data_IF_951629245498
#
_entry.id   IF_951629245498
#
_cell.length_a   1.000
_cell.length_b   1.000
_cell.length_c   1.000
_cell.angle_alpha   90.00
_cell.angle_beta   90.00
_cell.angle_gamma   90.00
#
_symmetry.space_group_name_H-M   'P 1'
#
loop_
_entity.id
_entity.type
_entity.pdbx_description
1 polymer ?
#
# COMPACT_ATOMS: atom_id res chain seq x y z
N UNK A 1 4.33 13.49 33.90
CA UNK A 1 5.01 12.20 33.22
C UNK A 1 4.14 12.64 31.71
N UNK A 2 5.02 13.43 30.78
CA UNK A 2 4.55 13.85 29.53
C UNK A 2 3.95 12.85 29.19
N UNK A 3 2.51 12.55 28.49
CA UNK A 3 1.88 11.74 27.84
C UNK A 3 2.50 11.85 26.44
N UNK A 4 2.94 10.44 26.03
CA UNK A 4 3.69 10.22 24.63
C UNK A 4 2.77 10.48 23.79
N UNK A 5 3.57 11.08 22.58
CA UNK A 5 3.01 11.25 21.47
C UNK A 5 2.40 10.25 20.58
N UNK A 6 1.32 10.06 19.92
CA UNK A 6 1.38 8.81 19.06
C UNK A 6 1.07 9.55 17.61
N UNK A 7 1.48 8.72 16.60
CA UNK A 7 1.79 8.40 15.49
C UNK A 7 1.15 7.54 14.89
N UNK A 8 0.64 7.87 13.95
CA UNK A 8 0.17 6.84 12.86
C UNK A 8 0.54 6.96 11.65
N UNK A 9 1.43 5.95 10.98
CA UNK A 9 1.33 5.60 9.53
C UNK A 9 0.38 4.72 8.66
N UNK A 10 -0.30 5.51 7.73
CA UNK A 10 -1.18 4.80 7.21
C UNK A 10 -0.95 5.01 5.60
N UNK A 11 -0.74 4.04 4.95
CA UNK A 11 -0.55 4.01 3.69
C UNK A 11 -2.05 3.19 2.91
N UNK A 12 -3.04 4.38 2.95
CA UNK A 12 -4.16 4.02 2.16
C UNK A 12 -4.24 3.60 0.63
N UNK A 13 -3.78 2.13 0.59
CA UNK A 13 -3.84 2.16 -0.99
C UNK A 13 -4.71 1.52 -1.50
N UNK A 14 -5.35 0.94 -2.89
CA UNK A 14 -6.06 0.52 -3.91
C UNK A 14 -6.95 -0.85 -2.85
N UNK A 15 -6.36 -1.88 -2.43
CA UNK A 15 -6.91 -3.37 -2.12
C UNK A 15 -6.78 -3.48 -0.40
N UNK A 16 -5.57 -3.03 0.07
CA UNK A 16 -5.75 -2.66 1.58
C UNK A 16 -5.19 -1.13 2.13
N UNK A 17 -5.64 -0.72 3.01
CA UNK A 17 -4.99 -0.23 4.22
C UNK A 17 -4.17 -0.38 5.25
N UNK A 18 -3.05 0.18 5.26
CA UNK A 18 -1.90 -0.36 6.46
C UNK A 18 -1.76 0.39 7.06
N UNK A 19 -2.13 0.09 8.22
CA UNK A 19 -1.68 0.91 9.37
C UNK A 19 -0.45 0.39 10.06
N UNK A 20 0.59 1.89 10.77
CA UNK A 20 1.74 1.55 11.83
C UNK A 20 1.25 2.37 12.71
N UNK A 21 0.78 1.88 13.69
CA UNK A 21 0.78 3.01 15.25
C UNK A 21 1.94 3.02 16.43
N UNK A 22 2.57 3.70 16.80
CA UNK A 22 3.31 3.96 17.72
C UNK A 22 3.52 5.60 18.21
N UNK A 23 4.46 5.16 18.72
CA UNK A 23 4.99 6.91 19.93
C UNK A 23 5.94 7.69 19.16
N UNK A 24 5.99 8.90 19.80
CA UNK A 24 7.04 9.93 19.41
C UNK A 24 8.36 9.36 19.74
N UNK A 25 8.81 8.44 21.00
CA UNK A 25 10.29 7.74 21.13
C UNK A 25 10.34 7.01 19.96
N UNK A 26 9.45 6.48 19.01
CA UNK A 26 10.18 5.69 18.12
C UNK A 26 9.70 3.67 18.12
N UNK A 27 8.82 4.13 19.52
CA UNK A 27 8.46 2.05 19.40
C UNK A 27 7.26 2.20 18.94
N UNK A 28 7.11 1.25 18.10
CA UNK A 28 5.77 0.86 17.13
C UNK A 28 5.12 -0.30 18.58
N UNK A 29 3.71 -0.17 18.45
CA UNK A 29 2.79 -0.61 19.51
C UNK A 29 2.00 -1.71 18.57
N UNK A 30 1.60 -1.56 17.09
CA UNK A 30 1.29 -2.32 15.97
C UNK A 30 0.53 -2.20 14.96
N UNK A 31 1.08 -3.17 14.41
CA UNK A 31 0.84 -2.78 12.86
C UNK A 31 -0.75 -3.99 12.65
N UNK A 32 -1.49 -3.09 11.64
CA UNK A 32 -2.21 -3.99 10.91
C UNK A 32 -2.76 -3.70 9.63
N UNK A 33 -3.73 -3.89 9.17
CA UNK A 33 -3.74 -3.78 7.79
C UNK A 33 -5.63 -4.49 7.73
N UNK A 34 -6.82 -3.61 6.82
CA UNK A 34 -7.88 -4.05 6.49
C UNK A 34 -8.43 -3.84 4.72
N UNK A 35 -9.04 -4.61 3.99
CA UNK A 35 -9.46 -4.14 2.95
C UNK A 35 -9.73 -3.06 2.43
N UNK A 36 -9.66 -2.16 1.79
CA UNK A 36 -9.90 -1.13 1.27
C UNK A 36 -11.41 -1.01 0.53
N UNK A 37 -12.25 -1.84 1.14
CA UNK A 37 -13.91 -1.88 0.65
C UNK A 37 -14.70 -1.20 1.10
N UNK A 38 -15.16 -0.26 0.29
CA UNK A 38 -16.08 0.66 0.60
C UNK A 38 -17.98 -0.16 -0.09
N UNK A 39 -18.74 -0.11 0.73
CA UNK A 39 -19.84 -0.12 0.02
C UNK A 39 -21.11 0.17 0.73
N UNK A 40 -22.15 1.02 -0.46
CA UNK A 40 -23.38 1.83 -0.33
C UNK A 40 -23.92 0.91 0.30
N UNK A 41 -24.97 1.47 1.42
CA UNK A 41 -26.21 0.86 2.25
C UNK A 41 -27.11 1.58 2.50
N UNK A 42 -28.36 1.40 3.16
CA UNK A 42 -29.05 2.17 3.92
C UNK A 42 -29.22 1.68 5.58
N UNK A 43 -29.55 3.00 5.96
CA UNK A 43 -30.09 2.96 7.81
C UNK A 43 -31.58 2.11 7.56
N UNK A 44 -31.32 1.64 8.43
CA UNK A 44 -32.96 0.61 8.81
C UNK A 44 -33.42 1.13 9.65
N UNK A 45 -34.25 2.30 10.05
CA UNK A 45 -35.42 2.05 11.33
C UNK A 45 -35.20 1.23 12.35
N UNK A 46 -35.00 1.27 13.50
CA UNK A 46 -34.92 0.33 14.95
C UNK A 46 -33.99 -0.41 14.22
N UNK A 47 -32.98 -0.90 13.32
CA UNK A 47 -31.79 -1.60 13.81
C UNK A 47 -30.85 -0.96 13.82
N UNK A 48 -30.15 -1.20 15.10
CA UNK A 48 -28.82 -0.74 15.32
C UNK A 48 -27.83 -1.96 14.51
N UNK A 49 -26.99 -0.65 14.06
CA UNK A 49 -25.77 -1.30 13.06
C UNK A 49 -24.41 -0.27 13.33
N UNK A 50 -24.00 -0.99 14.46
CA UNK A 50 -22.42 -0.22 14.16
C UNK A 50 -21.49 0.36 13.53
N UNK A 51 -21.59 -0.58 12.09
CA UNK A 51 -20.71 -0.54 11.35
C UNK A 51 -21.18 0.29 10.18
N UNK A 52 -22.28 0.63 10.19
CA UNK A 52 -22.81 1.63 9.37
C UNK A 52 -22.42 3.06 9.74
N UNK A 53 -21.77 3.84 8.70
CA UNK A 53 -21.38 5.00 9.31
C UNK A 53 -21.91 6.32 8.30
N UNK A 54 -22.12 6.82 8.48
CA UNK A 54 -22.47 8.52 7.85
C UNK A 54 -21.76 9.18 7.39
N UNK A 55 -21.40 9.41 5.75
CA UNK A 55 -20.58 10.16 5.47
C UNK A 55 -21.29 10.88 3.69
N UNK A 56 -21.11 12.22 3.83
CA UNK A 56 -21.54 13.32 3.00
C UNK A 56 -23.11 12.96 2.19
N UNK A 57 -23.48 12.64 3.22
CA UNK A 57 -25.26 12.05 3.60
C UNK A 57 -25.51 11.06 2.51
N UNK A 58 -24.71 10.10 2.96
CA UNK A 58 -25.11 8.65 2.29
C UNK A 58 -24.10 7.89 3.69
N UNK A 59 -25.13 6.73 3.60
CA UNK A 59 -24.22 5.19 4.75
C UNK A 59 -23.83 4.23 3.77
N UNK A 60 -22.58 4.16 4.43
CA UNK A 60 -21.10 3.04 4.07
C UNK A 60 -21.06 2.26 4.72
N UNK A 61 -20.82 0.84 4.73
CA UNK A 61 -19.74 0.29 5.32
C UNK A 61 -18.06 -0.09 4.85
N UNK A 62 -17.57 -0.17 5.59
CA UNK A 62 -16.21 0.00 5.15
C UNK A 62 -15.18 -1.35 5.89
N UNK A 63 -13.95 -1.47 5.16
CA UNK A 63 -13.37 -3.07 5.28
C UNK A 63 -13.84 -4.14 5.00
N UNK A 64 -13.69 -4.82 6.05
CA UNK A 64 -14.28 -6.20 6.06
C UNK A 64 -15.92 -6.71 5.93
N UNK A 65 -16.88 -5.72 6.67
CA UNK A 65 -18.09 -5.97 6.84
C UNK A 65 -18.68 -5.45 5.67
N UNK A 66 -18.35 -4.27 4.55
CA UNK A 66 -18.40 -4.26 3.47
C UNK A 66 -18.41 -5.59 2.52
N UNK A 67 -17.75 -6.40 2.73
CA UNK A 67 -17.71 -7.33 1.82
C UNK A 67 -18.92 -8.72 1.77
N UNK A 68 -19.81 -8.54 2.85
CA UNK A 68 -20.81 -8.78 2.81
C UNK A 68 -22.15 -8.83 2.64
N UNK A 69 -21.75 -7.39 1.89
CA UNK A 69 -22.75 -6.60 0.96
C UNK A 69 -23.00 -7.12 -0.47
N UNK A 70 -24.03 -7.11 -1.33
CA UNK A 70 -23.91 -7.50 -2.73
C UNK A 70 -23.01 -6.81 -3.60
N UNK A 71 -22.48 -7.33 -4.41
CA UNK A 71 -21.49 -6.94 -5.06
C UNK A 71 -21.89 -5.31 -5.41
N UNK A 72 -23.26 -5.42 -6.33
CA UNK A 72 -23.82 -4.25 -6.92
C UNK A 72 -23.63 -2.94 -5.82
N UNK A 73 -23.56 -2.85 -4.64
CA UNK A 73 -23.14 -2.25 -3.87
C UNK A 73 -21.95 -1.94 -3.04
N UNK A 74 -21.07 -2.60 -3.28
CA UNK A 74 -19.84 -2.17 -3.66
C UNK A 74 -19.02 -1.32 -4.51
N UNK A 75 -18.32 -0.47 -4.38
CA UNK A 75 -17.49 1.04 -4.70
C UNK A 75 -16.50 -0.01 -4.97
N UNK A 76 -15.71 0.62 -6.37
CA UNK A 76 -14.67 0.13 -6.93
C UNK A 76 -13.83 1.04 -6.60
N UNK A 77 -12.63 1.21 -5.52
CA UNK A 77 -11.40 2.44 -5.34
C UNK A 77 -10.23 1.94 -6.57
N UNK A 78 -10.46 1.93 -7.07
CA UNK A 78 -9.55 1.40 -8.45
C UNK A 78 -9.28 3.39 -9.54
N UNK A 79 -9.57 4.00 -9.21
CA UNK A 79 -8.97 5.56 -9.44
C UNK A 79 -8.62 5.98 -8.42
N UNK A 80 -7.82 7.01 -8.58
CA UNK A 80 -7.23 8.26 -7.59
C UNK A 80 -8.56 8.96 -6.77
N UNK A 81 -9.30 9.73 -7.45
CA UNK A 81 -10.26 10.00 -7.14
C UNK A 81 -11.45 9.53 -6.21
N UNK A 82 -11.79 7.90 -6.37
CA UNK A 82 -12.23 7.27 -5.16
C UNK A 82 -11.63 6.97 -4.23
N UNK A 83 -10.40 7.03 -4.33
CA UNK A 83 -9.31 6.91 -3.28
C UNK A 83 -9.43 8.40 -2.33
N UNK A 84 -9.11 9.43 -2.80
CA UNK A 84 -9.51 10.57 -2.67
C UNK A 84 -10.75 10.54 -2.02
N UNK A 85 -12.02 10.28 -2.77
CA UNK A 85 -12.86 10.95 -1.92
C UNK A 85 -13.27 10.05 -0.67
N UNK A 86 -12.94 8.93 -0.49
CA UNK A 86 -13.11 7.56 0.26
C UNK A 86 -12.10 7.61 1.58
N UNK A 87 -10.88 8.35 1.42
CA UNK A 87 -9.63 8.60 2.15
C UNK A 87 -10.12 8.74 3.68
N UNK A 88 -10.99 9.78 3.27
CA UNK A 88 -11.12 10.49 5.11
C UNK A 88 -12.57 8.80 5.84
N UNK A 89 -13.11 8.12 4.88
CA UNK A 89 -13.54 6.91 5.68
C UNK A 89 -13.05 6.06 6.12
N UNK A 90 -11.96 5.35 5.33
CA UNK A 90 -10.96 4.62 5.49
C UNK A 90 -9.94 4.79 6.67
N UNK A 91 -9.76 6.47 6.70
CA UNK A 91 -8.55 6.89 7.62
C UNK A 91 -9.18 6.48 8.87
N UNK A 92 -10.55 7.23 9.10
CA UNK A 92 -11.68 6.96 10.38
C UNK A 92 -11.69 5.60 10.63
N UNK A 93 -12.05 4.67 9.60
CA UNK A 93 -11.81 3.22 10.19
C UNK A 93 -10.50 2.66 10.77
N UNK A 94 -9.67 2.94 10.19
CA UNK A 94 -8.16 2.61 11.07
C UNK A 94 -8.08 3.07 12.24
N UNK A 95 -8.34 4.78 12.75
CA UNK A 95 -8.43 5.03 13.41
C UNK A 95 -9.14 4.44 14.88
N UNK A 96 -10.42 4.06 14.24
CA UNK A 96 -11.26 2.77 15.13
C UNK A 96 -10.69 1.87 15.34
N UNK A 97 -10.31 1.12 14.37
CA UNK A 97 -9.58 -0.28 14.50
C UNK A 97 -8.48 -0.14 15.88
N UNK A 98 -7.79 1.00 15.31
CA UNK A 98 -6.46 1.54 16.30
C UNK A 98 -6.98 1.35 17.81
N UNK A 99 -8.53 1.89 17.96
CA UNK A 99 -8.31 1.94 19.54
C UNK A 99 -8.06 3.39 20.00
N UNK A 100 -8.06 4.28 18.91
CA UNK A 100 -6.72 5.58 19.61
C UNK A 100 -7.74 6.25 20.13
N UNK A 101 -7.87 6.88 21.29
CA UNK A 101 -8.62 8.32 21.68
C UNK A 101 -7.87 9.62 21.18
N UNK A 102 -6.58 9.08 20.78
CA UNK A 102 -5.98 10.73 20.26
C UNK A 102 -4.85 10.24 19.46
N UNK A 103 -4.83 10.82 18.10
CA UNK A 103 -3.44 11.05 17.38
C UNK A 103 -2.90 12.71 17.11
N UNK A 104 -1.70 12.56 17.46
CA UNK A 104 -1.24 13.65 17.33
C UNK A 104 -0.63 14.06 16.23
N UNK A 105 -0.29 12.96 15.12
CA UNK A 105 0.15 13.16 13.74
C UNK A 105 -0.12 11.73 13.44
N UNK A 106 -1.06 12.33 12.11
CA UNK A 106 -0.68 10.99 10.95
C UNK A 106 -0.01 11.47 9.42
N UNK A 107 0.99 10.39 9.84
CA UNK A 107 1.42 10.50 8.20
C UNK A 107 0.69 9.32 6.98
N UNK A 108 0.74 9.77 6.00
CA UNK A 108 0.18 9.22 4.71
C UNK A 108 0.93 9.46 3.45
N UNK A 109 1.11 7.96 2.87
CA UNK A 109 1.64 7.85 1.84
C UNK A 109 0.70 8.51 0.58
N UNK A 110 1.08 8.56 -0.61
CA UNK A 110 0.51 8.93 -2.21
C UNK A 110 1.80 8.46 -3.13
N UNK A 111 0.86 7.67 -4.00
CA UNK A 111 1.49 7.34 -5.07
C UNK A 111 2.72 8.28 -5.80
N UNK A 112 3.43 7.96 -6.36
CA UNK A 112 4.37 8.76 -7.34
C UNK A 112 3.73 9.33 -8.31
N UNK A 113 2.87 8.52 -9.01
CA UNK A 113 1.82 9.02 -10.27
C UNK A 113 0.61 10.03 -9.82
N UNK A 114 0.64 10.24 -8.68
CA UNK A 114 -0.49 10.87 -7.89
C UNK A 114 0.04 12.27 -7.41
N UNK A 115 1.28 12.46 -7.16
CA UNK A 115 1.72 13.06 -5.95
C UNK A 115 1.57 14.42 -6.24
N UNK A 116 1.18 15.27 -7.39
CA UNK A 116 0.90 16.32 -7.68
C UNK A 116 -0.77 16.67 -6.93
N UNK A 117 -1.50 15.68 -6.46
CA UNK A 117 -2.91 15.71 -5.95
C UNK A 117 -2.58 15.94 -4.43
N UNK A 118 -0.94 16.04 -3.89
CA UNK A 118 -0.78 15.93 -2.64
C UNK A 118 -1.51 16.88 -1.72
N UNK A 119 -1.29 18.40 -2.33
CA UNK A 119 -1.78 19.37 -0.95
C UNK A 119 -3.56 18.80 -0.73
N UNK A 120 -3.88 18.83 -1.64
CA UNK A 120 -5.91 18.47 -1.85
C UNK A 120 -6.12 16.99 -0.59
N UNK A 121 -4.94 15.65 -1.48
CA UNK A 121 -5.35 14.97 -0.24
C UNK A 121 -4.83 15.13 0.63
N UNK A 122 -4.05 16.04 1.47
CA UNK A 122 -3.81 15.94 2.60
C UNK A 122 -4.75 16.87 3.30
N UNK A 123 -5.20 17.69 2.32
CA UNK A 123 -6.54 18.97 3.55
C UNK A 123 -7.79 17.53 3.32
N UNK A 124 -8.22 16.88 2.58
CA UNK A 124 -9.21 16.15 2.65
C UNK A 124 -8.93 14.72 4.00
N UNK A 125 -7.83 14.76 4.09
CA UNK A 125 -7.45 13.96 5.70
C UNK A 125 -7.34 14.39 6.55
N UNK A 126 -6.84 15.76 6.51
CA UNK A 126 -6.82 16.81 7.61
C UNK A 126 -8.23 17.00 8.43
N UNK A 127 -9.12 17.09 7.63
CA UNK A 127 -10.72 17.92 8.08
C UNK A 127 -11.51 17.03 7.24
N UNK A 128 -12.46 16.51 8.19
CA UNK A 128 -13.48 15.67 7.71
C UNK A 128 -14.58 15.66 8.29
N UNK A 129 -15.69 15.25 8.09
CA UNK A 129 -17.23 14.76 9.04
C UNK A 129 -17.53 13.21 8.79
N UNK A 130 -17.43 12.62 9.67
CA UNK A 130 -18.25 10.80 10.03
C UNK A 130 -18.87 10.99 11.04
N UNK A 131 -20.15 10.33 10.63
CA UNK A 131 -21.12 10.26 11.92
C UNK A 131 -22.24 11.55 12.37
N UNK A 132 -22.05 12.64 11.65
CA UNK A 132 -21.66 14.10 12.43
C UNK A 132 -20.55 14.78 13.07
N UNK A 133 -19.59 13.52 13.82
CA UNK A 133 -18.65 13.86 14.23
C UNK A 133 -17.64 14.31 13.00
N UNK A 134 -17.11 15.67 13.96
CA UNK A 134 -15.58 16.44 13.05
C UNK A 134 -14.40 16.13 13.40
N UNK A 135 -13.54 15.79 12.44
CA UNK A 135 -12.21 15.39 12.96
C UNK A 135 -11.39 16.28 12.43
N UNK A 136 -10.32 16.40 13.05
CA UNK A 136 -9.17 17.68 13.04
C UNK A 136 -8.12 16.74 13.09
N UNK A 137 -7.20 16.52 12.11
CA UNK A 137 -5.77 15.86 12.38
C UNK A 137 -4.90 16.77 11.95
N UNK A 138 -3.52 16.53 12.61
CA UNK A 138 -2.31 16.82 11.65
C UNK A 138 -2.30 16.08 10.62
N UNK A 139 -1.72 16.06 9.32
CA UNK A 139 -1.34 15.06 8.75
C UNK A 139 0.28 15.98 7.77
N UNK A 140 0.66 14.77 7.47
CA UNK A 140 1.91 14.49 6.36
C UNK A 140 1.63 13.83 5.62
N UNK A 141 2.03 14.13 4.12
CA UNK A 141 2.13 13.01 3.14
C UNK A 141 3.50 12.80 2.93
N UNK A 142 4.00 12.16 2.47
CA UNK A 142 5.19 11.26 2.30
C UNK A 142 4.60 10.94 0.58
N UNK A 143 5.63 10.45 -0.45
CA UNK A 143 5.80 9.73 -1.74
C UNK A 143 5.93 8.33 -1.47
N UNK A 144 4.96 7.52 -1.58
CA UNK A 144 5.03 5.94 -1.74
C UNK A 144 6.74 5.50 -2.27
N UNK A 145 7.28 4.67 -1.67
CA UNK A 145 8.76 4.30 -2.21
C UNK A 145 9.72 5.33 -0.88
N UNK A 146 9.29 6.67 -0.34
CA UNK A 146 10.44 7.35 0.08
C UNK A 146 10.16 6.68 1.61
N UNK A 147 8.81 6.30 2.35
CA UNK A 147 8.31 5.46 3.35
C UNK A 147 8.96 4.03 3.24
N UNK A 148 8.74 3.02 2.24
CA UNK A 148 9.45 1.92 1.88
C UNK A 148 11.10 2.09 2.13
N UNK A 149 11.88 3.32 1.50
CA UNK A 149 13.26 3.67 1.83
C UNK A 149 13.78 3.80 3.35
N UNK A 150 12.79 4.66 3.85
CA UNK A 150 13.25 4.63 5.10
C UNK A 150 12.95 3.54 6.01
N UNK A 151 12.12 2.63 6.09
CA UNK A 151 11.82 1.47 6.82
C UNK A 151 13.09 0.42 5.80
N UNK A 152 13.01 0.37 4.53
CA UNK A 152 14.50 -0.46 4.32
C UNK A 152 15.62 0.18 5.02
N UNK A 153 16.03 0.87 4.97
CA UNK A 153 16.81 1.81 5.54
C UNK A 153 16.76 1.20 7.25
N UNK A 154 15.84 1.65 8.17
CA UNK A 154 15.84 0.88 9.31
C UNK A 154 16.21 -0.44 9.75
N UNK A 155 15.30 -1.44 8.55
CA UNK A 155 15.16 -2.50 9.30
C UNK A 155 15.63 -3.56 7.82
N UNK A 156 15.60 -3.20 6.67
CA UNK A 156 16.65 -4.47 5.91
C UNK A 156 17.61 -5.21 5.83
N UNK A 157 18.47 -4.42 6.97
CA UNK A 157 19.92 -5.52 7.29
C UNK A 157 19.26 -6.43 8.02
N UNK A 158 18.20 -6.97 7.81
CA UNK A 158 18.07 -7.93 8.92
C UNK A 158 18.08 -9.71 7.76
N UNK A 159 18.43 -9.48 6.42
CA UNK A 159 18.84 -10.47 5.40
C UNK A 159 19.99 -11.16 5.82
N UNK A 160 19.74 -12.56 6.10
CA UNK A 160 20.75 -13.61 6.85
C UNK A 160 21.84 -13.85 6.20
N UNK A 161 22.37 -13.31 5.07
CA UNK A 161 23.16 -13.58 4.23
C UNK A 161 23.73 -12.93 3.32
N UNK A 162 23.23 -11.26 4.00
CA UNK A 162 23.81 -10.11 3.07
C UNK A 162 24.81 -9.34 4.34
N UNK A 163 26.44 -9.16 4.10
CA UNK A 163 26.94 -8.24 4.63
C UNK A 163 26.51 -7.08 4.97
N UNK A 164 26.35 -6.77 6.17
CA UNK A 164 25.83 -5.59 6.45
C UNK A 164 26.37 -4.08 5.50
N UNK A 165 25.99 -4.22 4.30
CA UNK A 165 26.96 -3.65 3.12
C UNK A 165 25.89 -1.79 4.48
N UNK A 166 26.87 -1.15 4.00
CA UNK A 166 26.69 0.46 4.48
C UNK A 166 25.83 1.10 3.12
N UNK A 167 24.51 0.90 3.35
CA UNK A 167 23.40 1.73 2.42
C UNK A 167 24.08 2.59 2.06
N UNK A 168 24.10 3.47 2.71
CA UNK A 168 24.55 5.34 2.69
C UNK A 168 25.97 5.09 1.20
N UNK A 169 26.28 4.23 0.56
CA UNK A 169 27.73 4.54 0.00
C UNK A 169 26.79 3.61 -1.26
N UNK A 170 26.00 2.48 -1.25
CA UNK A 170 25.31 1.87 -2.23
C UNK A 170 24.44 2.75 -3.31
N UNK A 171 24.48 2.66 -4.32
CA UNK A 171 23.33 2.60 -5.17
C UNK A 171 22.59 1.32 -5.75
N UNK A 172 21.26 1.78 -5.68
CA UNK A 172 20.47 0.76 -5.43
C UNK A 172 18.94 1.24 -5.79
N UNK A 173 18.16 0.52 -6.33
CA UNK A 173 16.47 1.14 -6.75
C UNK A 173 15.29 -0.14 -6.04
N UNK A 174 15.00 0.69 -5.31
CA UNK A 174 13.68 0.05 -4.12
C UNK A 174 12.40 -0.24 -5.69
N UNK A 175 11.85 -0.79 -5.74
CA UNK A 175 10.41 -1.48 -6.68
C UNK A 175 9.65 -1.56 -5.29
N UNK A 176 8.99 -0.87 -5.65
CA UNK A 176 7.21 -0.78 -4.78
C UNK A 176 6.12 -1.84 -5.43
N UNK A 177 5.57 -3.02 -5.45
CA UNK A 177 4.76 -3.29 -6.03
C UNK A 177 3.70 -3.37 -5.05
N UNK A 178 2.94 -2.62 -5.74
CA UNK A 178 1.21 -2.30 -5.07
C UNK A 178 0.35 -2.95 -5.87
N UNK A 179 -1.05 -2.99 -5.64
CA UNK A 179 -1.92 -3.81 -6.26
C UNK A 179 -2.39 -2.57 -7.87
N UNK A 180 -2.40 -1.58 -7.52
CA UNK A 180 -2.68 -0.52 -9.15
C UNK A 180 -1.28 -0.01 -9.43
N UNK A 181 -0.46 0.49 -8.62
CA UNK A 181 1.14 0.77 -8.96
C UNK A 181 2.14 0.20 -8.56
N UNK A 182 3.12 0.93 -10.08
CA UNK A 182 4.51 -0.03 -9.68
C UNK A 182 5.13 1.63 -9.46
N UNK A 183 5.95 1.98 -7.81
CA UNK A 183 6.76 2.59 -7.52
C UNK A 183 8.06 2.52 -7.92
N UNK A 184 8.90 3.46 -8.82
CA UNK A 184 10.00 2.82 -8.11
C UNK A 184 10.86 4.04 -8.18
N UNK A 185 11.93 3.95 -6.68
CA UNK A 185 12.80 4.98 -6.46
C UNK A 185 14.42 4.61 -6.31
N UNK A 186 14.88 5.67 -7.29
CA UNK A 186 16.17 5.72 -7.58
C UNK A 186 17.13 5.83 -6.24
N UNK A 187 17.57 5.18 -5.43
CA UNK A 187 18.76 5.58 -4.09
C UNK A 187 20.34 5.52 -4.89
N UNK A 188 21.17 6.90 -5.03
CA UNK A 188 22.65 6.67 -5.65
C UNK A 188 23.39 7.11 -4.32
N UNK A 189 24.16 6.16 -4.18
CA UNK A 189 25.10 5.95 -2.72
C UNK A 189 24.45 6.95 -1.72
N UNK A 190 23.01 6.26 -1.38
CA UNK A 190 22.43 6.40 -0.13
C UNK A 190 22.02 7.83 -0.04
N UNK A 191 21.74 8.82 -1.19
CA UNK A 191 21.06 9.66 -1.68
C UNK A 191 20.01 9.79 -2.59
N UNK A 192 18.66 10.21 -2.44
CA UNK A 192 17.84 10.08 -3.41
C UNK A 192 16.88 11.46 -3.44
N UNK A 193 16.15 11.92 -4.91
CA UNK A 193 15.75 13.40 -5.06
C UNK A 193 14.21 12.91 -5.77
N UNK A 194 13.09 13.79 -5.61
CA UNK A 194 12.45 13.64 -6.39
C UNK A 194 12.39 13.24 -7.82
N UNK A 195 13.28 13.72 -8.46
CA UNK A 195 13.41 13.40 -9.90
C UNK A 195 14.18 11.85 -10.38
N UNK A 196 14.41 11.37 -9.04
CA UNK A 196 14.56 9.96 -9.11
C UNK A 196 13.81 8.93 -8.46
N UNK A 197 12.22 9.77 -8.64
CA UNK A 197 11.18 8.71 -7.97
C UNK A 197 10.53 8.61 -9.51
N UNK A 198 10.00 7.60 -9.81
CA UNK A 198 9.34 7.26 -10.76
C UNK A 198 7.67 6.39 -10.52
N UNK A 199 6.72 6.67 -11.00
CA UNK A 199 5.11 6.01 -10.19
C UNK A 199 4.78 5.37 -11.61
N UNK A 200 4.27 4.16 -11.64
CA UNK A 200 3.33 3.66 -13.00
C UNK A 200 2.22 2.96 -12.60
N UNK A 201 1.10 3.67 -12.59
CA UNK A 201 -0.18 3.45 -12.10
C UNK A 201 -0.45 1.99 -13.80
N UNK A 202 -1.49 1.30 -13.22
CA UNK A 202 -1.55 -0.04 -13.73
C UNK A 202 -0.67 -0.94 -13.89
N UNK A 203 0.08 -0.59 -13.40
CA UNK A 203 1.76 -2.04 -13.41
C UNK A 203 1.69 -2.58 -12.14
N UNK A 204 0.87 -3.11 -11.30
CA UNK A 204 1.23 -3.46 -10.08
C UNK A 204 0.36 -4.98 -10.26
N UNK A 205 -0.05 -5.62 -8.79
CA UNK A 205 -0.20 -6.92 -9.07
C UNK A 205 -2.16 -6.88 -9.88
N UNK A 206 -2.25 -5.99 -10.31
CA UNK A 206 -3.64 -5.96 -10.96
C UNK A 206 -3.60 -6.26 -12.13
N UNK A 207 -2.47 -6.38 -12.93
CA UNK A 207 -2.25 -6.22 -14.49
C UNK A 207 -1.71 -7.82 -14.68
N UNK A 208 -1.12 -8.70 -13.51
CA UNK A 208 -0.68 -9.82 -13.59
C UNK A 208 -2.12 -11.22 -12.89
N UNK A 209 -2.94 -10.08 -12.53
CA UNK A 209 -4.42 -10.54 -12.04
C UNK A 209 -4.92 -10.62 -13.58
N UNK A 210 -4.96 -9.54 -14.34
CA UNK A 210 -6.19 -9.34 -15.14
C UNK A 210 -5.29 -10.44 -16.59
N UNK A 211 -4.27 -10.88 -16.22
CA UNK A 211 -3.47 -12.20 -17.34
C UNK A 211 -3.91 -13.44 -16.98
N UNK A 212 -4.06 -13.26 -15.22
CA UNK A 212 -4.55 -14.75 -15.73
C UNK A 212 -6.13 -14.87 -15.64
N UNK A 213 -6.97 -13.62 -15.31
CA UNK A 213 -8.55 -13.41 -15.42
C UNK A 213 -8.32 -14.08 -16.76
N UNK A 214 -7.93 -13.21 -17.75
CA UNK A 214 -7.84 -13.57 -19.57
C UNK A 214 -7.65 -15.60 -19.67
N UNK A 215 -6.78 -15.99 -19.00
CA UNK A 215 -6.17 -17.23 -19.30
C UNK A 215 -7.36 -17.89 -18.47
N UNK A 216 -7.95 -18.05 -17.63
CA UNK A 216 -8.83 -18.67 -17.26
C UNK A 216 -10.21 -18.67 -17.97
N UNK A 217 -10.70 -17.69 -18.19
CA UNK A 217 -11.59 -16.79 -18.74
C UNK A 217 -11.85 -17.39 -20.14
N UNK A 218 -10.78 -17.54 -21.31
CA UNK A 218 -10.80 -18.01 -22.19
C UNK A 218 -10.67 -19.63 -22.17
N UNK A 219 -9.71 -20.53 -21.38
CA UNK A 219 -10.26 -21.55 -21.27
C UNK A 219 -11.41 -22.48 -20.49
N UNK A 220 -11.90 -21.57 -19.95
CA UNK A 220 -13.21 -22.26 -18.78
C UNK A 220 -14.68 -21.53 -19.45
N UNK A 221 -14.81 -20.80 -20.79
CA UNK A 221 -15.49 -19.90 -20.88
C UNK A 221 -16.29 -18.98 -19.97
N UNK A 222 -15.40 -18.41 -19.03
CA UNK A 222 -16.26 -17.96 -18.18
C UNK A 222 -15.76 -16.33 -18.29
N UNK A 223 -16.39 -15.05 -16.95
CA UNK A 223 -15.99 -14.03 -16.53
C UNK A 223 -15.44 -14.19 -15.56
N UNK A 224 -14.19 -14.47 -14.72
CA UNK A 224 -13.88 -14.00 -13.83
C UNK A 224 -14.09 -12.77 -13.23
N UNK A 225 -13.74 -12.46 -11.89
CA UNK A 225 -13.44 -11.19 -11.29
C UNK A 225 -11.60 -10.72 -11.30
N UNK A 226 -10.99 -9.60 -11.24
CA UNK A 226 -10.24 -9.30 -10.49
C UNK A 226 -9.41 -10.07 -9.36
N UNK A 227 -10.73 -10.07 -8.48
CA UNK A 227 -10.27 -10.47 -6.76
C UNK A 227 -9.91 -11.82 -7.16
N UNK A 228 -11.14 -12.71 -7.93
CA UNK A 228 -10.98 -14.09 -7.74
C UNK A 228 -9.55 -14.22 -8.59
N UNK A 229 -9.42 -13.95 -9.70
CA UNK A 229 -8.10 -14.25 -10.49
C UNK A 229 -6.60 -13.57 -9.17
N UNK A 230 -6.51 -12.66 -8.61
CA UNK A 230 -6.09 -12.55 -7.69
C UNK A 230 -5.88 -13.75 -6.80
N UNK A 231 -6.59 -14.73 -6.26
CA UNK A 231 -6.83 -15.85 -5.19
C UNK A 231 -6.06 -16.94 -6.13
N UNK A 232 -6.37 -16.69 -7.56
CA UNK A 232 -5.95 -17.96 -8.52
C UNK A 232 -4.35 -17.44 -8.68
N UNK A 233 -3.98 -16.37 -9.02
CA UNK A 233 -2.45 -15.46 -8.45
C UNK A 233 -1.33 -16.70 -7.30
N UNK A 234 -2.31 -16.37 -6.09
CA UNK A 234 -2.07 -16.58 -5.25
C UNK A 234 -1.96 -18.27 -4.66
N UNK A 235 -2.66 -18.85 -5.02
CA UNK A 235 -2.89 -20.23 -4.60
C UNK A 235 -2.44 -20.95 -6.30
N UNK A 236 -2.30 -20.69 -7.14
CA UNK A 236 -2.38 -21.82 -8.32
C UNK A 236 -3.47 -22.31 -8.86
N UNK A 237 -4.61 -22.39 -8.22
CA UNK A 237 -5.38 -23.56 -8.39
C UNK A 237 -6.99 -22.31 -8.56
N UNK A 238 -7.60 -22.53 -9.69
CA UNK A 238 -9.18 -22.04 -10.31
C UNK A 238 -10.04 -23.45 -9.63
N UNK A 239 -10.67 -23.07 -8.99
CA UNK A 239 -12.14 -23.91 -8.87
C UNK A 239 -13.24 -23.64 -9.23
N UNK A 240 -13.98 -24.79 -10.13
CA UNK A 240 -14.88 -24.79 -10.57
C UNK A 240 -15.91 -25.85 -11.04
N UNK A 241 -17.20 -25.49 -9.99
CA UNK A 241 -18.11 -26.81 -9.72
C UNK A 241 -17.51 -27.93 -8.87
N UNK A 242 -16.64 -27.46 -8.16
CA UNK A 242 -15.99 -28.71 -7.21
C UNK A 242 -14.85 -29.45 -8.11
N UNK A 243 -14.38 -29.13 -9.36
CA UNK A 243 -13.22 -29.36 -9.69
C UNK A 243 -12.15 -28.41 -9.22
N UNK A 244 -11.14 -28.93 -9.27
CA UNK A 244 -9.67 -27.84 -9.41
C UNK A 244 -8.96 -28.12 -10.98
N UNK A 245 -8.51 -26.81 -11.16
CA UNK A 245 -7.71 -26.77 -12.19
C UNK A 245 -6.45 -26.17 -11.65
N UNK A 246 -5.46 -26.42 -11.84
CA UNK A 246 -3.88 -26.47 -11.42
C UNK A 246 -3.13 -25.41 -12.65
N UNK A 247 -2.66 -24.08 -12.48
CA UNK A 247 -2.54 -23.22 -13.17
C UNK A 247 -0.93 -22.69 -12.91
N UNK A 248 -0.42 -23.21 -12.01
CA UNK A 248 1.09 -23.08 -11.22
C UNK A 248 1.93 -22.96 -12.53
N UNK A 249 1.93 -23.41 -13.15
CA UNK A 249 3.03 -23.66 -14.52
C UNK A 249 2.80 -22.09 -15.37
N UNK A 250 2.10 -22.15 -15.54
CA UNK A 250 1.37 -20.84 -16.59
C UNK A 250 1.68 -19.59 -15.68
N UNK A 251 1.11 -19.81 -14.63
CA UNK A 251 1.39 -18.35 -13.45
C UNK A 251 3.07 -17.73 -13.49
N UNK A 252 3.17 -19.27 -13.41
CA UNK A 252 4.90 -19.17 -13.20
C UNK A 252 5.83 -18.21 -14.41
N UNK A 253 4.85 -18.65 -15.53
CA UNK A 253 5.28 -17.87 -16.75
C UNK A 253 5.07 -16.39 -17.21
N UNK A 254 3.91 -16.15 -16.23
CA UNK A 254 3.76 -14.71 -16.32
C UNK A 254 4.29 -13.99 -15.38
N UNK A 255 4.34 -14.51 -14.56
CA UNK A 255 5.53 -13.66 -13.27
C UNK A 255 6.76 -13.64 -13.74
N UNK A 256 7.53 -14.06 -14.23
CA UNK A 256 8.70 -14.71 -15.22
C UNK A 256 8.67 -13.14 -16.21
N UNK A 257 7.65 -13.13 -17.07
CA UNK A 257 7.23 -11.71 -18.04
C UNK A 257 7.18 -10.66 -17.38
N UNK A 258 6.42 -10.50 -15.82
CA UNK A 258 6.30 -9.18 -15.14
C UNK A 258 7.38 -8.77 -14.49
N UNK A 259 8.38 -9.87 -14.59
CA UNK A 259 9.83 -9.40 -13.70
C UNK A 259 10.49 -9.15 -15.10
N UNK A 260 10.61 -9.38 -16.12
CA UNK A 260 11.18 -8.66 -17.08
C UNK A 260 11.47 -7.63 -17.23
N UNK A 261 9.68 -7.24 -17.45
CA UNK A 261 9.09 -5.62 -17.56
C UNK A 261 9.61 -5.24 -16.77
N UNK A 262 9.60 -5.36 -15.17
CA UNK A 262 10.24 -4.35 -14.40
C UNK A 262 11.38 -3.84 -14.76
N UNK A 263 12.27 -4.95 -15.15
CA UNK A 263 14.03 -4.93 -15.22
C UNK A 263 13.88 -4.18 -16.42
N UNK A 264 13.19 -3.89 -17.42
CA UNK A 264 12.82 -2.87 -18.83
C UNK A 264 12.68 -1.92 -18.02
N UNK A 265 11.57 -1.50 -17.84
CA UNK A 265 11.06 0.32 -16.64
C UNK A 265 12.26 0.39 -16.07
N UNK A 266 13.01 0.27 -15.26
CA UNK A 266 14.26 -0.01 -14.70
C UNK A 266 14.71 0.69 -15.75
N UNK A 267 15.26 -0.05 -16.49
CA UNK A 267 16.63 0.21 -17.62
C UNK A 267 16.18 0.84 -18.58
N UNK A 268 15.12 1.16 -18.87
CA UNK A 268 14.32 2.76 -19.64
C UNK A 268 14.91 4.38 -18.63
N UNK A 269 14.27 3.89 -17.81
CA UNK A 269 14.40 5.11 -16.63
C UNK A 269 15.38 5.58 -15.73
N UNK A 270 16.33 4.88 -15.76
CA UNK A 270 17.72 5.14 -14.96
C UNK A 270 18.79 4.42 -15.71
N UNK A 271 18.68 4.33 -17.28
CA UNK A 271 20.15 3.89 -18.50
C UNK A 271 21.14 4.61 -18.10
N UNK A 272 21.44 5.67 -17.60
CA UNK A 272 22.83 6.43 -17.43
C UNK A 272 23.72 6.30 -16.02
N UNK A 273 22.54 5.61 -15.03
CA UNK A 273 22.89 4.79 -13.83
C UNK A 273 22.91 3.34 -13.65
N UNK A 274 22.40 2.22 -14.51
CA UNK A 274 22.26 1.13 -14.09
C UNK A 274 23.16 0.39 -14.35
N UNK A 275 24.11 0.94 -15.07
CA UNK A 275 25.86 0.22 -14.94
C UNK A 275 26.34 0.14 -13.36
N UNK A 276 25.60 1.28 -12.62
CA UNK A 276 26.45 1.51 -11.05
C UNK A 276 25.28 1.40 -9.79
N UNK A 277 24.23 0.25 -10.58
CA UNK A 277 23.64 0.01 -9.57
C UNK A 277 24.10 -1.74 -9.06
N UNK A 278 24.04 -1.66 -7.23
CA UNK A 278 24.89 -2.41 -6.65
C UNK A 278 23.62 -3.71 -6.88
N UNK A 279 22.22 -3.72 -6.53
CA UNK A 279 21.46 -4.19 -6.26
C UNK A 279 19.75 -3.71 -6.21
N UNK A 280 18.44 -4.26 -6.95
CA UNK A 280 17.66 -4.39 -6.81
C UNK A 280 16.76 -4.38 -5.28
N UNK A 281 15.63 -3.83 -4.79
CA UNK A 281 15.17 -4.41 -3.76
C UNK A 281 13.73 -4.05 -4.03
N UNK A 282 13.07 -5.29 -4.11
CA UNK A 282 11.92 -5.49 -4.74
C UNK A 282 11.28 -5.83 -3.39
N UNK A 283 9.89 -4.96 -3.05
CA UNK A 283 9.38 -4.93 -1.47
C UNK A 283 7.78 -4.30 -2.00
N UNK A 284 6.67 -4.27 -1.14
CA UNK A 284 5.44 -3.96 -1.31
C UNK A 284 4.63 -4.96 -1.07
N UNK A 285 3.31 -5.28 -1.33
CA UNK A 285 2.37 -6.20 -0.90
C UNK A 285 2.52 -7.12 -2.51
N UNK A 286 3.21 -7.10 -3.50
CA UNK A 286 3.08 -8.15 -4.93
C UNK A 286 4.68 -8.58 -4.64
N UNK A 287 5.74 -8.23 -3.48
CA UNK A 287 6.72 -8.88 -3.81
C UNK A 287 7.13 -10.21 -3.45
N UNK A 288 6.33 -11.04 -2.95
CA UNK A 288 5.82 -12.10 -2.19
C UNK A 288 6.23 -12.78 -3.61
N UNK A 289 5.27 -13.01 -5.01
CA UNK A 289 5.07 -13.50 -5.83
C UNK A 289 6.38 -13.86 -6.48
N UNK A 290 7.96 -13.07 -6.12
CA UNK A 290 8.74 -13.12 -6.61
C UNK A 290 9.93 -13.57 -5.86
N UNK A 291 9.75 -14.22 -4.67
CA UNK A 291 10.76 -14.76 -3.81
C UNK A 291 11.28 -15.80 -4.49
N UNK A 292 11.02 -16.65 -5.52
CA UNK A 292 12.01 -17.83 -6.11
C UNK A 292 13.42 -16.99 -6.81
N UNK A 293 12.80 -15.61 -7.32
CA UNK A 293 13.75 -14.77 -8.02
C UNK A 293 15.11 -13.98 -7.15
N UNK A 294 14.80 -14.19 -6.13
CA UNK A 294 15.71 -13.51 -5.44
C UNK A 294 17.13 -13.94 -5.79
N UNK A 295 17.92 -13.24 -5.63
CA UNK A 295 19.69 -13.97 -5.80
C UNK A 295 20.41 -12.24 -5.10
N UNK A 296 21.77 -12.47 -5.48
CA UNK A 296 22.68 -10.93 -5.02
C UNK A 296 21.79 -10.07 -5.17
N UNK A 297 21.79 -9.53 -6.68
CA UNK A 297 21.16 -8.27 -7.59
C UNK A 297 20.21 -8.06 -7.21
N UNK A 298 18.99 -9.22 -7.29
CA UNK A 298 16.99 -8.63 -6.74
C UNK A 298 17.18 -9.44 -5.22
N UNK A 299 16.84 -8.09 -4.96
CA UNK A 299 17.01 -9.00 -3.33
C UNK A 299 15.16 -8.44 -3.02
N UNK A 300 13.91 -9.80 -2.87
CA UNK A 300 12.82 -9.49 -2.57
C UNK A 300 12.94 -9.73 -0.98
N UNK A 301 11.56 -8.50 -0.52
CA UNK A 301 11.49 -8.51 1.01
C UNK A 301 10.26 -9.07 1.01
N UNK A 302 10.85 -9.98 2.03
CA UNK A 302 9.23 -10.97 2.65
C UNK A 302 8.74 -10.29 3.47
N UNK A 303 9.53 -10.34 4.65
CA UNK A 303 8.70 -10.54 6.07
C UNK A 303 8.08 -8.59 6.37
N UNK A 304 6.88 -9.32 6.43
CA UNK A 304 6.51 -6.96 6.76
C UNK A 304 6.14 -6.56 5.29
N UNK A 305 6.87 -6.85 4.06
CA UNK A 305 6.67 -6.19 2.62
C UNK A 305 5.76 -5.14 2.70
N UNK A 306 4.80 -5.43 3.12
CA UNK A 306 3.32 -5.03 2.70
C UNK A 306 3.24 -3.74 3.60
N UNK A 307 3.72 -3.53 4.65
CA UNK A 307 3.55 -2.51 5.82
C UNK A 307 4.96 -1.50 5.35
N UNK A 308 5.80 -1.94 4.26
CA UNK A 308 6.67 -0.84 4.61
C UNK A 308 6.75 0.67 4.29
N UNK A 309 5.85 1.00 3.61
CA UNK A 309 4.95 2.19 3.49
C UNK A 309 4.61 2.82 4.88
N UNK A 310 3.86 2.26 5.25
CA UNK A 310 3.36 2.43 6.30
C UNK A 310 3.83 2.54 7.79
N UNK A 311 5.42 1.46 7.79
CA UNK A 311 6.19 1.77 9.02
C UNK A 311 7.11 3.06 8.55
N UNK A 312 7.61 3.56 7.28
CA UNK A 312 8.44 4.35 6.87
C UNK A 312 7.74 5.44 7.09
N UNK A 313 6.21 5.76 6.95
CA UNK A 313 5.32 6.82 7.27
C UNK A 313 5.92 7.27 8.83
N UNK A 314 5.60 5.84 9.64
CA UNK A 314 5.71 5.96 10.87
C UNK A 314 7.14 6.90 11.34
N UNK A 315 8.25 6.26 10.92
CA UNK A 315 9.69 6.51 11.01
C UNK A 315 9.53 8.02 10.68
N UNK A 316 9.47 8.55 9.59
CA UNK A 316 9.86 10.40 8.91
C UNK A 316 8.57 11.03 10.24
N UNK A 317 7.10 10.75 11.03
CA UNK A 317 6.54 11.11 11.63
C UNK A 317 7.38 11.58 12.91
N UNK A 318 7.93 10.02 13.48
CA UNK A 318 9.23 10.36 14.68
C UNK A 318 9.93 11.18 14.67
N UNK A 319 10.68 11.58 12.99
CA UNK A 319 11.69 12.29 13.28
C UNK A 319 10.90 14.25 12.88
N UNK A 320 9.52 13.65 12.77
CA UNK A 320 8.87 15.43 12.45
C UNK A 320 8.07 15.71 13.60
N UNK A 321 7.72 15.02 14.76
CA UNK A 321 6.60 15.31 15.71
C UNK A 321 7.03 16.42 16.38
N UNK A 322 7.77 16.97 16.60
CA UNK A 322 8.47 18.04 17.56
C UNK A 322 8.36 19.47 16.63
N UNK A 323 8.15 19.34 15.46
CA UNK A 323 8.10 20.46 14.47
C UNK A 323 7.13 20.90 14.15
N UNK A 324 5.96 20.09 14.93
CA UNK A 324 4.46 20.28 14.45
C UNK A 324 3.84 21.43 16.10
N UNK A 325 4.61 21.30 17.32
CA UNK A 325 3.99 21.97 18.28
C UNK A 325 4.73 23.92 17.92
N UNK A 326 5.62 23.87 17.31
CA UNK A 326 6.25 25.41 17.02
C UNK A 326 4.43 26.41 16.63
N UNK A 327 3.79 25.71 16.14
CA UNK A 327 2.54 26.62 15.85
C UNK A 327 1.22 26.60 16.45
N UNK A 328 1.25 26.63 18.05
CA UNK A 328 -0.02 26.34 18.91
C UNK A 328 0.05 28.03 19.67
#
# INVERSE_FOLDING_TARGET
>A
MKTKKVILGVDIGYSFVKVCVGTGDGQIIKKFKFPSVIGQTKKLEGVQNDNIVHYNERYYMVGEDAKHLPSSNIIDLDTYKNLEYFGPLLLNHAVKIAKLSKVDLIVSGLSIAEIKQSGYFQNVLSHFVVDGVEYNYNVMLLPQGAGAKLCYEKFGNDFPNLQKEYLGDSTYCIVDIGFNTLDLVLVNKGVTSPELFEGISQHGLMKIAAHVAKLVNEKHNRSISLPEAREILDTGVYKLRGQKYDYTEEIEGIKKEYLREILALVNEKYSNILDKLDFLVVLGGGAHIFKSSSDGYIRCVIKDTEYYNAIGEFIFGTNNIDSIDVND
#
